data_IF_462933302254
#
_entry.id   IF_462933302254
#
_cell.length_a   1.000
_cell.length_b   1.000
_cell.length_c   1.000
_cell.angle_alpha   90.00
_cell.angle_beta   90.00
_cell.angle_gamma   90.00
#
_symmetry.space_group_name_H-M   'P 1'
#
loop_
_entity.id
_entity.type
_entity.pdbx_description
1 polymer ?
#
# COMPACT_ATOMS: atom_id res chain seq x y z
N UNK A 1 -3.57 19.70 -20.94
CA UNK A 1 -3.01 18.58 -20.10
C UNK A 1 -1.86 18.26 -20.82
N UNK A 2 -1.19 17.95 -20.04
CA UNK A 2 0.41 17.07 -20.26
C UNK A 2 0.18 15.92 -19.58
N UNK A 3 0.23 14.92 -20.63
CA UNK A 3 -0.01 13.60 -20.54
C UNK A 3 1.14 13.39 -19.72
N UNK A 4 1.65 13.10 -18.09
CA UNK A 4 2.80 13.11 -17.78
C UNK A 4 2.86 11.43 -17.59
N UNK A 5 3.91 11.00 -18.36
CA UNK A 5 4.45 9.43 -18.42
C UNK A 5 4.96 9.53 -17.00
N UNK A 6 5.17 8.59 -16.25
CA UNK A 6 5.63 8.03 -15.11
C UNK A 6 7.58 7.78 -15.06
N UNK A 7 7.85 8.55 -15.07
CA UNK A 7 9.16 8.02 -15.28
C UNK A 7 9.73 7.20 -15.01
N UNK A 8 10.66 5.98 -15.75
CA UNK A 8 10.81 4.60 -15.62
C UNK A 8 11.89 4.47 -14.66
N UNK A 9 11.47 3.69 -13.91
CA UNK A 9 11.61 3.60 -12.20
C UNK A 9 10.78 2.20 -11.78
N UNK A 10 11.58 1.60 -11.32
CA UNK A 10 11.08 0.08 -10.97
C UNK A 10 10.92 0.03 -9.48
N UNK A 11 9.27 -0.74 -9.05
CA UNK A 11 8.86 -0.63 -8.02
C UNK A 11 9.54 -1.92 -7.01
N UNK A 12 10.20 -2.05 -5.86
CA UNK A 12 10.67 -2.95 -5.62
C UNK A 12 10.15 -3.12 -3.86
N UNK A 13 9.46 -4.32 -3.51
CA UNK A 13 8.78 -4.57 -2.35
C UNK A 13 9.36 -5.51 -1.52
N UNK A 14 10.17 -5.83 -0.87
CA UNK A 14 10.41 -6.62 0.51
C UNK A 14 9.23 -7.10 1.06
N UNK A 15 9.01 -7.82 0.86
CA UNK A 15 7.38 -8.44 1.31
C UNK A 15 7.73 -9.05 2.70
N UNK A 16 6.68 -7.89 3.64
CA UNK A 16 6.56 -8.01 5.27
C UNK A 16 5.66 -9.02 5.25
N UNK A 17 6.51 -10.50 6.39
CA UNK A 17 5.81 -11.48 6.21
C UNK A 17 5.12 -11.70 7.35
N UNK A 18 5.49 -11.13 8.16
CA UNK A 18 4.86 -11.11 9.72
C UNK A 18 3.14 -11.20 10.12
N UNK A 19 2.68 -11.13 11.20
CA UNK A 19 1.00 -11.74 11.15
C UNK A 19 0.63 -9.87 10.84
N UNK A 20 -0.03 -9.86 10.37
CA UNK A 20 -0.97 -8.97 10.16
C UNK A 20 -2.20 -8.83 11.56
N UNK A 21 -2.38 -7.67 11.61
CA UNK A 21 -3.32 -7.93 13.35
C UNK A 21 -5.06 -7.29 13.08
N UNK A 22 -4.91 -7.07 11.28
CA UNK A 22 -6.02 -7.13 10.70
C UNK A 22 -6.41 -8.58 9.78
N UNK A 23 -7.73 -8.57 9.10
CA UNK A 23 -8.09 -9.50 8.38
C UNK A 23 -8.73 -8.93 6.98
N UNK A 24 -8.70 -7.91 6.55
CA UNK A 24 -9.67 -6.98 5.99
C UNK A 24 -10.27 -8.00 4.64
N UNK A 25 -11.80 -7.45 4.79
CA UNK A 25 -12.77 -8.53 3.58
C UNK A 25 -12.14 -8.81 2.19
N UNK A 26 -11.36 -7.85 1.76
CA UNK A 26 -11.10 -7.86 0.38
C UNK A 26 -9.27 -7.87 0.72
N UNK A 27 -8.88 -8.38 1.36
CA UNK A 27 -7.38 -8.73 1.38
C UNK A 27 -6.90 -9.38 0.20
N UNK A 28 -6.13 -9.02 -0.68
CA UNK A 28 -5.57 -9.62 -1.51
C UNK A 28 -4.56 -10.68 -1.00
N UNK A 29 -3.94 -10.71 -0.18
CA UNK A 29 -3.14 -11.64 0.65
C UNK A 29 -4.03 -13.39 0.98
N UNK A 30 -5.33 -12.78 0.79
CA UNK A 30 -6.23 -13.99 0.92
C UNK A 30 -6.52 -14.75 -0.65
N UNK A 31 -6.16 -13.62 -1.39
CA UNK A 31 -6.75 -14.42 -2.89
C UNK A 31 -5.42 -14.93 -3.28
N UNK A 32 -4.31 -14.35 -3.37
CA UNK A 32 -3.00 -15.18 -3.57
C UNK A 32 -2.53 -16.94 -2.75
N UNK A 33 -3.41 -17.47 -1.62
CA UNK A 33 -3.32 -18.06 -1.13
C UNK A 33 -2.97 -19.94 -1.68
N UNK A 34 -3.71 -19.62 -2.98
CA UNK A 34 -3.43 -21.15 -3.59
C UNK A 34 -1.99 -21.78 -4.11
N UNK A 35 -1.02 -21.61 -2.88
CA UNK A 35 0.06 -22.69 -2.74
C UNK A 35 1.42 -21.95 -3.02
N UNK A 36 1.97 -21.81 -1.85
CA UNK A 36 3.37 -21.87 -1.89
C UNK A 36 4.08 -20.57 -0.71
N UNK A 37 3.42 -19.33 -1.33
CA UNK A 37 4.87 -17.98 -0.40
C UNK A 37 4.18 -18.12 1.10
N UNK A 38 2.95 -18.64 1.36
CA UNK A 38 2.35 -18.10 2.49
C UNK A 38 3.43 -18.60 4.23
N UNK A 39 4.24 -19.30 3.88
CA UNK A 39 4.75 -20.32 5.05
C UNK A 39 6.23 -19.62 5.08
N UNK A 40 6.74 -18.73 5.27
CA UNK A 40 8.26 -18.28 5.44
C UNK A 40 8.05 -18.00 7.83
N UNK A 41 8.46 -19.50 7.98
CA UNK A 41 8.67 -19.01 9.42
C UNK A 41 9.51 -18.13 9.79
N UNK A 42 9.90 -17.07 8.79
CA UNK A 42 10.79 -16.25 9.30
C UNK A 42 11.40 -15.53 7.93
N UNK A 43 12.58 -14.86 8.00
CA UNK A 43 13.73 -14.41 7.10
C UNK A 43 14.65 -15.31 7.07
N UNK A 44 15.49 -15.93 5.57
CA UNK A 44 15.91 -16.26 5.42
C UNK A 44 17.23 -15.92 6.00
N UNK A 45 18.62 -17.18 6.60
CA UNK A 45 19.62 -16.41 6.90
C UNK A 45 20.55 -15.20 6.26
N UNK A 46 20.32 -15.81 4.64
CA UNK A 46 21.38 -14.66 3.66
C UNK A 46 20.24 -13.49 2.99
N UNK A 47 19.05 -13.36 4.03
CA UNK A 47 18.27 -12.37 3.77
C UNK A 47 18.87 -11.06 3.00
N UNK A 48 19.61 -10.72 4.08
CA UNK A 48 20.12 -9.31 4.14
C UNK A 48 21.04 -9.16 3.01
N UNK A 49 21.74 -10.55 2.76
CA UNK A 49 22.95 -10.48 1.42
C UNK A 49 22.18 -10.24 0.16
N UNK A 50 21.27 -11.21 0.04
CA UNK A 50 20.53 -11.22 -0.96
C UNK A 50 19.82 -10.07 -1.40
N UNK A 51 19.16 -9.52 -0.71
CA UNK A 51 18.25 -8.31 -0.95
C UNK A 51 19.08 -7.03 -1.15
N UNK A 52 20.35 -6.86 -0.84
CA UNK A 52 21.46 -6.28 -1.15
C UNK A 52 21.95 -6.28 -2.74
N UNK A 53 22.18 -7.53 -2.96
CA UNK A 53 22.22 -7.85 -4.19
C UNK A 53 21.29 -7.74 -5.09
N UNK A 54 20.06 -7.66 -4.94
CA UNK A 54 19.40 -7.39 -5.71
C UNK A 54 19.27 -5.91 -6.07
N UNK A 55 19.41 -5.13 -5.03
CA UNK A 55 19.60 -3.54 -5.60
C UNK A 55 20.73 -3.09 -5.97
N UNK A 56 21.42 -3.95 -5.91
CA UNK A 56 23.18 -3.47 -6.52
C UNK A 56 22.33 -3.99 -8.20
N UNK A 57 21.99 -5.02 -8.44
CA UNK A 57 22.04 -5.41 -9.64
C UNK A 57 20.89 -4.40 -10.48
N UNK A 58 20.42 -3.71 -9.91
CA UNK A 58 19.58 -2.41 -10.05
C UNK A 58 20.00 -1.19 -9.90
N UNK A 59 21.00 -1.06 -9.84
CA UNK A 59 21.62 0.31 -9.00
C UNK A 59 21.43 1.82 -10.34
N UNK A 60 21.70 1.56 -11.36
CA UNK A 60 21.31 2.49 -12.13
C UNK A 60 20.05 3.02 -12.23
N UNK A 61 19.10 1.99 -11.95
CA UNK A 61 17.54 2.75 -11.94
C UNK A 61 16.93 3.16 -10.97
N UNK A 62 16.58 4.40 -10.94
CA UNK A 62 15.26 4.50 -9.66
C UNK A 62 14.95 3.71 -9.13
N UNK A 63 14.85 3.80 -8.14
CA UNK A 63 14.01 2.61 -6.90
C UNK A 63 12.62 3.46 -6.11
N UNK A 64 11.55 2.59 -6.94
CA UNK A 64 10.47 2.94 -5.30
C UNK A 64 10.17 1.83 -4.78
N UNK A 65 10.83 2.11 -3.37
CA UNK A 65 10.78 1.29 -2.29
C UNK A 65 9.82 1.58 -1.54
N UNK A 66 8.98 0.22 -1.88
CA UNK A 66 7.57 0.05 -1.00
C UNK A 66 7.51 -1.07 0.11
N UNK A 67 7.38 -0.53 1.16
CA UNK A 67 7.17 -1.16 2.16
C UNK A 67 5.65 -2.08 2.45
N UNK A 68 5.85 -2.97 1.96
CA UNK A 68 4.25 -3.38 1.85
C UNK A 68 4.39 -5.07 2.09
N UNK A 69 3.19 -5.91 1.62
CA UNK A 69 2.92 -7.09 2.45
C UNK A 69 1.95 -7.31 3.47
N UNK A 70 2.69 -8.09 4.77
CA UNK A 70 1.32 -7.82 5.61
C UNK A 70 1.26 -6.70 6.37
N UNK A 71 1.26 -6.51 7.88
CA UNK A 71 2.16 -5.25 8.24
C UNK A 71 3.29 -5.07 8.71
N UNK A 72 3.90 -4.14 8.42
CA UNK A 72 5.17 -3.34 8.31
C UNK A 72 5.72 -3.18 9.53
N UNK A 73 4.46 -2.73 10.65
CA UNK A 73 4.73 -1.79 12.18
C UNK A 73 4.53 -3.36 12.76
N UNK A 74 4.14 -4.22 12.59
CA UNK A 74 4.10 -5.84 13.57
C UNK A 74 5.17 -6.09 13.12
N UNK A 75 6.02 -6.30 12.69
CA UNK A 75 7.59 -6.57 11.85
C UNK A 75 8.62 -5.67 12.15
N UNK A 76 8.81 -4.85 13.43
CA UNK A 76 10.32 -4.18 13.86
C UNK A 76 11.43 -4.64 13.45
N UNK A 77 11.52 -5.76 13.73
CA UNK A 77 13.07 -6.33 12.91
C UNK A 77 13.34 -6.44 11.39
N UNK A 78 12.24 -6.97 11.31
CA UNK A 78 13.17 -7.18 9.45
C UNK A 78 12.58 -5.49 8.74
N UNK A 79 11.69 -4.74 9.81
CA UNK A 79 12.07 -3.64 8.97
C UNK A 79 12.70 -2.73 9.15
N UNK A 80 13.64 -2.91 10.15
CA UNK A 80 14.59 -2.22 10.50
C UNK A 80 15.88 -2.72 9.82
N UNK A 81 16.28 -4.10 9.62
CA UNK A 81 17.04 -4.86 8.33
C UNK A 81 16.80 -4.22 6.94
N UNK A 82 15.35 -4.56 6.26
CA UNK A 82 15.13 -3.67 4.85
C UNK A 82 15.97 -1.87 5.24
N UNK A 83 15.33 -1.38 6.04
CA UNK A 83 15.78 0.32 5.96
C UNK A 83 17.49 0.13 6.13
N UNK A 84 17.91 -0.53 6.83
CA UNK A 84 19.28 -0.43 6.89
C UNK A 84 20.79 -0.79 5.58
N UNK A 85 19.34 -2.17 5.09
CA UNK A 85 20.01 -2.00 3.68
C UNK A 85 19.85 -1.08 2.62
N UNK A 86 18.56 -0.48 2.64
CA UNK A 86 18.38 0.72 1.85
C UNK A 86 19.25 1.88 1.78
N UNK A 87 19.69 2.51 3.08
CA UNK A 87 20.18 3.30 3.74
C UNK A 87 21.78 3.05 2.87
N UNK A 88 22.52 2.22 3.19
CA UNK A 88 23.17 1.78 2.55
C UNK A 88 23.76 1.67 1.39
N UNK A 89 22.57 1.33 0.62
CA UNK A 89 22.67 0.98 -0.79
C UNK A 89 22.54 2.53 -1.21
N UNK A 90 22.03 3.26 -0.77
CA UNK A 90 22.15 4.92 -0.75
C UNK A 90 23.28 5.46 -0.80
N UNK A 91 23.53 5.31 0.59
CA UNK A 91 25.28 5.82 0.76
C UNK A 91 26.68 5.47 -0.02
N UNK A 92 26.36 4.06 -0.82
CA UNK A 92 27.00 3.98 -1.69
C UNK A 92 26.58 4.01 -3.71
N UNK A 93 25.63 5.03 -3.25
CA UNK A 93 25.18 5.90 -4.77
C UNK A 93 24.36 5.13 -5.38
N UNK A 94 23.86 4.23 -4.96
CA UNK A 94 22.37 3.92 -5.21
C UNK A 94 21.27 4.85 -5.29
N UNK A 95 19.97 5.27 -6.26
CA UNK A 95 19.06 5.71 -6.52
C UNK A 95 17.98 5.29 -6.09
N UNK A 96 17.31 5.69 -4.44
CA UNK A 96 16.26 5.45 -4.39
C UNK A 96 15.16 6.79 -3.95
N UNK A 97 14.05 7.01 -5.12
CA UNK A 97 13.30 8.34 -4.96
C UNK A 97 12.14 8.38 -3.93
N UNK A 98 11.88 7.33 -3.05
CA UNK A 98 10.98 7.47 -2.78
C UNK A 98 11.09 6.26 -1.41
N UNK A 99 10.55 5.94 -0.31
CA UNK A 99 10.38 5.11 0.59
C UNK A 99 9.68 4.85 1.09
N UNK A 100 8.32 4.39 0.87
CA UNK A 100 6.60 4.28 1.33
C UNK A 100 6.38 3.26 1.69
N UNK A 101 5.91 3.44 3.16
CA UNK A 101 5.09 2.69 3.85
C UNK A 101 3.54 2.01 3.81
N UNK A 102 3.16 1.37 3.54
CA UNK A 102 2.09 1.13 3.99
C UNK A 102 1.64 0.15 4.88
N UNK A 103 0.48 1.40 6.04
CA UNK A 103 0.27 0.39 7.06
C UNK A 103 -1.55 0.77 7.58
N UNK A 104 -1.70 -0.30 8.52
CA UNK A 104 -2.74 0.26 9.38
C UNK A 104 -2.81 0.30 10.33
N UNK A 105 -1.00 1.07 11.21
CA UNK A 105 -1.03 2.00 11.84
C UNK A 105 -0.69 0.91 13.59
N UNK A 106 -1.24 -0.24 13.29
CA UNK A 106 -1.49 -1.15 14.87
C UNK A 106 -0.51 -1.24 15.51
N UNK A 107 0.81 -1.53 14.97
CA UNK A 107 2.12 -1.19 15.43
C UNK A 107 2.61 0.22 16.26
N UNK A 108 2.12 0.97 16.16
CA UNK A 108 2.15 2.25 16.43
C UNK A 108 1.42 2.64 17.40
N UNK A 109 -0.01 2.00 17.38
CA UNK A 109 -0.81 2.04 18.70
C UNK A 109 -0.41 1.35 19.37
N UNK A 110 0.95 0.38 19.17
CA UNK A 110 1.57 -0.78 20.70
C UNK A 110 2.80 0.14 21.24
N UNK A 111 3.87 0.17 19.99
CA UNK A 111 4.98 0.96 20.68
C UNK A 111 5.66 1.88 19.34
N UNK A 112 4.96 2.99 19.81
CA UNK A 112 4.69 4.35 19.26
C UNK A 112 6.22 4.69 19.21
N UNK A 113 6.98 4.95 20.25
CA UNK A 113 8.11 5.67 20.41
C UNK A 113 9.60 4.37 19.89
N UNK A 114 9.56 2.92 20.16
CA UNK A 114 10.19 2.32 19.28
C UNK A 114 10.44 2.09 17.73
N UNK A 115 9.23 2.29 17.40
CA UNK A 115 9.11 2.70 15.56
C UNK A 115 9.17 3.84 14.86
N UNK A 116 9.43 4.61 16.08
CA UNK A 116 9.82 5.98 15.94
C UNK A 116 11.56 6.12 15.50
N UNK A 117 11.71 5.31 16.20
CA UNK A 117 13.45 4.95 16.12
C UNK A 117 13.84 4.51 15.29
N UNK A 118 12.98 2.63 15.02
CA UNK A 118 13.54 2.40 13.90
C UNK A 118 13.61 3.21 12.63
N UNK A 119 12.68 4.05 12.45
CA UNK A 119 12.33 4.72 10.96
C UNK A 119 13.57 5.90 11.70
N UNK A 120 13.84 6.65 12.33
CA UNK A 120 14.92 7.44 12.12
C UNK A 120 15.72 7.89 11.17
N UNK A 121 16.27 8.40 10.87
CA UNK A 121 17.53 8.69 9.72
C UNK A 121 17.20 7.79 8.45
N UNK A 122 16.12 7.08 8.21
CA UNK A 122 16.21 6.38 7.33
C UNK A 122 15.19 7.20 6.07
N UNK A 123 15.04 7.71 6.28
CA UNK A 123 13.83 9.25 5.39
C UNK A 123 12.77 8.05 4.80
N UNK A 124 11.91 8.04 5.56
CA UNK A 124 10.69 7.88 4.75
C UNK A 124 10.06 8.90 4.42
N UNK A 125 9.68 8.36 2.85
CA UNK A 125 9.01 9.76 2.19
C UNK A 125 7.53 9.88 2.77
N UNK A 126 7.12 9.02 3.46
CA UNK A 126 5.64 9.20 3.70
C UNK A 126 4.76 7.42 4.40
N UNK A 127 3.64 7.83 4.92
CA UNK A 127 3.23 6.33 4.80
C UNK A 127 1.85 6.72 4.22
N UNK A 128 1.86 5.64 4.13
CA UNK A 128 -0.15 5.09 3.58
C UNK A 128 -0.52 4.53 4.56
N UNK A 129 -1.52 5.76 5.32
CA UNK A 129 -1.93 4.45 6.45
C UNK A 129 -3.61 4.53 5.87
N UNK A 130 -4.12 2.66 6.10
CA UNK A 130 -5.41 2.06 5.43
C UNK A 130 -6.19 2.24 7.03
N UNK A 131 -7.46 3.56 6.12
CA UNK A 131 -8.14 3.72 7.03
C UNK A 131 -9.72 3.68 6.22
N UNK A 132 -10.67 2.25 6.18
CA UNK A 132 -11.54 2.28 4.83
C UNK A 132 -12.85 2.95 4.97
N UNK A 133 -12.66 3.54 6.03
CA UNK A 133 -14.32 4.54 6.52
C UNK A 133 -14.00 5.16 8.05
N UNK A 134 -14.51 6.82 8.07
CA UNK A 134 -14.68 7.11 9.14
C UNK A 134 -15.38 7.06 10.21
N UNK A 135 -16.47 6.32 10.13
CA UNK A 135 -17.13 5.55 11.24
C UNK A 135 -16.24 4.46 11.70
N UNK A 136 -16.01 4.30 12.91
CA UNK A 136 -15.53 3.24 13.80
C UNK A 136 -15.88 1.62 13.12
N UNK A 137 -17.27 1.48 13.06
CA UNK A 137 -18.20 -0.01 13.62
C UNK A 137 -17.57 -0.57 12.24
N UNK A 138 -17.94 0.87 11.21
CA UNK A 138 -18.30 0.47 9.76
C UNK A 138 -16.61 0.39 8.91
N UNK A 139 -15.72 0.89 9.71
CA UNK A 139 -14.25 0.58 9.44
C UNK A 139 -13.46 -0.73 9.93
N UNK A 140 -14.40 -1.28 11.60
CA UNK A 140 -14.14 -2.38 12.02
C UNK A 140 -15.01 -3.96 11.43
N UNK A 141 -15.85 -3.49 10.56
CA UNK A 141 -16.50 -4.47 9.65
C UNK A 141 -15.93 -4.74 8.23
N UNK A 142 -15.10 -3.61 7.86
CA UNK A 142 -14.35 -4.14 7.18
C UNK A 142 -12.86 -4.23 7.37
N UNK A 143 -12.23 -4.35 7.88
CA UNK A 143 -10.39 -4.20 8.66
C UNK A 143 -10.69 -5.54 9.43
N UNK A 144 -11.60 -5.60 10.07
CA UNK A 144 -11.95 -7.09 10.87
C UNK A 144 -10.44 -7.29 12.03
N UNK A 145 -10.07 -6.01 12.19
CA UNK A 145 -8.84 -5.71 13.68
C UNK A 145 -9.23 -7.09 14.36
N UNK A 146 -7.92 -8.04 14.70
CA UNK A 146 -8.22 -9.13 15.63
C UNK A 146 -8.22 -9.13 17.11
N UNK A 147 -8.75 -9.93 17.96
CA UNK A 147 -8.70 -9.81 19.46
C UNK A 147 -7.39 -10.36 19.94
N UNK A 148 -6.65 -9.57 20.44
CA UNK A 148 -5.33 -10.06 20.94
C UNK A 148 -5.62 -10.28 22.75
N UNK A 149 -5.63 -11.14 23.74
CA UNK A 149 -6.15 -11.62 25.07
C UNK A 149 -7.16 -11.23 25.09
N UNK A 150 -8.25 -11.01 24.46
CA UNK A 150 -9.80 -10.99 24.29
C UNK A 150 -10.06 -9.70 24.24
N UNK A 151 -9.62 -8.46 23.63
CA UNK A 151 -9.14 -7.25 23.66
C UNK A 151 -9.37 -6.97 21.62
N UNK A 152 -10.10 -6.10 21.20
CA UNK A 152 -9.68 -5.83 19.78
C UNK A 152 -8.40 -4.96 19.92
N UNK A 153 -7.80 -4.86 18.57
CA UNK A 153 -6.44 -3.60 18.37
C UNK A 153 -7.01 -2.31 18.59
N UNK A 154 -6.20 -1.57 19.90
CA UNK A 154 -6.59 -0.72 19.84
C UNK A 154 -6.93 0.42 18.62
N UNK A 155 -6.19 0.29 17.62
CA UNK A 155 -6.56 0.86 16.80
C UNK A 155 -7.47 0.98 15.66
N UNK A 156 -8.61 -0.27 16.03
CA UNK A 156 -9.66 0.27 16.19
C UNK A 156 -10.42 1.07 16.45
N UNK A 157 -10.09 1.99 17.36
CA UNK A 157 -10.93 3.25 17.88
C UNK A 157 -10.29 4.31 17.20
N UNK A 158 -11.38 5.27 16.81
CA UNK A 158 -11.26 6.39 16.30
C UNK A 158 -10.38 7.42 16.89
N UNK A 159 -10.39 7.37 18.27
CA UNK A 159 -9.48 8.52 19.30
C UNK A 159 -8.28 8.31 19.12
N UNK A 160 -7.43 6.84 18.93
CA UNK A 160 -6.38 5.91 18.88
C UNK A 160 -6.16 6.12 17.70
N UNK A 161 -6.48 6.03 16.60
CA UNK A 161 -6.29 5.70 15.55
C UNK A 161 -5.77 7.99 15.42
N UNK A 162 -6.78 8.82 15.70
CA UNK A 162 -6.91 10.48 15.62
C UNK A 162 -5.30 10.59 16.13
N UNK A 163 -5.31 10.11 17.29
CA UNK A 163 -3.89 10.61 18.17
C UNK A 163 -2.80 9.97 17.14
N UNK A 164 -2.62 8.64 16.77
CA UNK A 164 -1.18 8.49 16.41
C UNK A 164 -1.40 8.88 15.09
N UNK A 165 -2.19 9.20 14.29
CA UNK A 165 -1.91 10.07 12.73
C UNK A 165 -1.44 11.07 12.80
N UNK A 166 -1.95 12.07 13.95
CA UNK A 166 -1.81 13.58 14.16
C UNK A 166 0.30 13.45 14.61
N UNK A 167 0.09 12.73 15.39
CA UNK A 167 1.46 12.80 16.00
C UNK A 167 2.70 12.00 14.75
N UNK A 168 2.27 11.21 14.15
CA UNK A 168 2.59 10.87 12.84
C UNK A 168 3.14 11.61 11.94
N UNK A 169 2.13 12.77 11.62
CA UNK A 169 2.18 13.46 10.36
C UNK A 169 3.04 14.61 11.25
N UNK A 170 3.41 15.22 12.36
CA UNK A 170 4.57 16.23 12.63
C UNK A 170 5.90 15.12 12.45
N UNK A 171 6.16 14.20 11.85
CA UNK A 171 7.67 13.38 11.75
C UNK A 171 8.04 12.89 10.66
N UNK A 172 6.70 12.26 9.74
CA UNK A 172 6.69 11.56 8.44
C UNK A 172 5.33 12.11 8.40
N UNK A 173 5.49 12.54 6.88
CA UNK A 173 4.18 13.22 5.82
C UNK A 173 2.97 11.46 5.88
N UNK A 174 1.91 11.63 6.28
CA UNK A 174 0.79 10.57 6.00
C UNK A 174 -0.04 11.04 5.41
N UNK A 175 -0.63 9.88 4.44
CA UNK A 175 -1.44 10.01 3.24
C UNK A 175 -2.63 8.98 4.06
N UNK A 176 -3.57 9.71 3.93
CA UNK A 176 -4.72 8.29 3.97
C UNK A 176 -5.35 7.39 3.12
N UNK A 177 -5.38 6.43 2.96
CA UNK A 177 -6.12 5.53 1.83
C UNK A 177 -7.43 4.72 2.27
N UNK A 178 -8.07 5.09 1.79
CA UNK A 178 -9.48 4.48 1.35
C UNK A 178 -9.93 3.63 0.77
N UNK A 179 -10.41 2.31 0.35
CA UNK A 179 -11.20 1.73 -0.84
C UNK A 179 -12.24 1.58 -0.96
N UNK A 180 -12.45 2.17 -2.31
CA UNK A 180 -13.86 2.48 -2.50
C UNK A 180 -14.68 1.59 -2.70
N UNK A 181 -15.94 0.89 -1.91
CA UNK A 181 -17.04 -0.13 -1.77
C UNK A 181 -18.12 -0.40 -1.32
N UNK A 182 -19.40 -0.73 -1.61
CA UNK A 182 -20.68 -0.77 -1.75
C UNK A 182 -20.96 -0.80 0.01
N UNK A 183 -19.91 -1.75 1.18
CA UNK A 183 -20.39 -1.39 1.90
C UNK A 183 -19.18 -0.52 3.01
N UNK A 184 -18.78 0.54 2.22
CA UNK A 184 -17.80 1.42 3.17
C UNK A 184 -18.01 2.68 2.55
N UNK A 185 -17.12 3.19 1.61
CA UNK A 185 -17.11 4.75 1.29
C UNK A 185 -18.07 4.08 -0.22
N UNK A 186 -18.91 4.52 -1.17
CA UNK A 186 -19.59 4.43 -1.87
C UNK A 186 -20.38 5.90 -2.77
N UNK A 187 -20.09 6.85 -2.09
CA UNK A 187 -20.61 7.74 -2.79
C UNK A 187 -19.87 9.35 -2.46
N UNK A 188 -20.00 10.21 -3.05
CA UNK A 188 -19.96 11.76 -2.89
C UNK A 188 -19.38 12.39 -1.53
N UNK A 189 -21.47 12.26 -0.90
CA UNK A 189 -21.28 12.45 0.05
C UNK A 189 -20.14 11.78 1.34
N UNK A 190 -19.79 10.62 1.41
CA UNK A 190 -19.12 9.92 2.21
C UNK A 190 -17.92 10.09 1.74
N UNK A 191 -17.24 10.45 0.96
CA UNK A 191 -16.35 11.26 0.38
C UNK A 191 -16.04 11.93 1.25
N UNK A 192 -16.67 13.12 0.83
CA UNK A 192 -16.41 14.35 1.89
C UNK A 192 -16.84 13.92 3.57
N UNK A 193 -17.76 13.41 3.82
CA UNK A 193 -17.25 13.02 5.26
C UNK A 193 -16.03 12.66 5.58
N UNK A 194 -15.41 11.35 4.89
CA UNK A 194 -13.93 11.15 5.01
C UNK A 194 -12.86 12.08 4.58
N UNK A 195 -13.33 13.70 4.04
CA UNK A 195 -12.33 14.16 4.08
C UNK A 195 -12.61 15.05 5.04
N UNK A 196 -13.45 15.46 6.14
CA UNK A 196 -13.45 16.15 7.10
C UNK A 196 -12.88 15.61 8.06
N UNK A 197 -12.83 13.94 8.20
CA UNK A 197 -12.13 13.32 9.11
C UNK A 197 -10.66 13.23 9.07
N UNK A 198 -10.08 13.56 7.73
CA UNK A 198 -8.50 13.72 7.59
C UNK A 198 -8.85 14.88 7.77
N UNK A 199 -8.64 15.93 7.76
CA UNK A 199 -8.89 17.52 7.85
C UNK A 199 -8.72 17.80 9.11
N UNK A 200 -9.38 16.46 10.31
CA UNK A 200 -9.37 17.16 11.67
C UNK A 200 -8.02 16.87 11.90
N UNK A 201 -7.32 15.58 11.65
CA UNK A 201 -6.20 14.65 11.92
C UNK A 201 -5.15 16.15 11.02
N UNK A 202 -5.70 16.79 10.19
CA UNK A 202 -4.11 17.69 9.72
C UNK A 202 -3.41 17.12 8.88
N UNK A 203 -4.51 15.68 8.15
CA UNK A 203 -3.78 15.55 6.65
C UNK A 203 -4.61 16.20 5.31
N UNK A 204 -3.10 16.18 4.66
CA UNK A 204 -3.94 17.04 3.59
C UNK A 204 -3.68 16.21 2.02
N UNK A 205 -3.54 15.09 2.19
CA UNK A 205 -3.21 14.20 1.55
C UNK A 205 -4.20 12.81 1.32
N UNK A 206 -5.00 12.29 0.64
CA UNK A 206 -5.94 11.27 0.43
C UNK A 206 -6.31 10.65 -0.54
N UNK A 207 -5.86 9.49 -0.90
CA UNK A 207 -6.13 8.50 -1.74
C UNK A 207 -7.30 7.42 -1.63
N UNK A 208 -8.08 7.13 -2.82
CA UNK A 208 -9.22 6.58 -2.85
C UNK A 208 -9.11 5.60 -4.28
N UNK A 209 -8.88 4.18 -3.77
CA UNK A 209 -8.94 3.50 -4.45
C UNK A 209 -10.22 2.60 -4.90
N UNK A 210 -10.40 1.99 -6.08
CA UNK A 210 -11.06 0.89 -6.28
C UNK A 210 -10.89 -0.26 -5.62
N UNK A 211 -12.31 -1.53 -5.83
CA UNK A 211 -11.49 -2.05 -5.27
C UNK A 211 -10.92 -3.05 -6.39
N UNK A 212 -9.65 -3.21 -5.94
CA UNK A 212 -9.48 -4.44 -7.42
C UNK A 212 -9.89 -5.64 -7.81
N UNK A 213 -10.72 -6.26 -8.65
CA UNK A 213 -10.74 -7.33 -8.89
C UNK A 213 -9.62 -7.92 -10.06
N UNK A 214 -9.75 -9.41 -9.85
CA UNK A 214 -8.54 -10.34 -10.40
C UNK A 214 -9.02 -11.96 -10.56
N UNK A 215 -9.47 -11.44 -11.84
CA UNK A 215 -10.27 -12.57 -12.63
C UNK A 215 -9.57 -14.23 -12.73
N UNK A 216 -8.30 -14.23 -12.89
CA UNK A 216 -7.92 -15.65 -12.97
C UNK A 216 -7.26 -16.18 -12.25
N UNK A 217 -6.62 -15.63 -11.19
CA UNK A 217 -5.65 -16.22 -10.15
C UNK A 217 -6.37 -16.69 -9.02
N UNK A 218 -7.65 -17.38 -9.09
CA UNK A 218 -8.20 -16.42 -7.60
C UNK A 218 -9.00 -17.80 -7.21
N UNK A 219 -8.94 -18.25 -5.92
CA UNK A 219 -9.70 -19.04 -5.15
C UNK A 219 -11.31 -18.66 -4.80
N UNK A 220 -12.15 -19.76 -5.74
CA UNK A 220 -13.63 -18.67 -5.81
C UNK A 220 -14.04 -18.45 -4.09
N UNK A 221 -13.39 -18.06 -3.22
CA UNK A 221 -13.23 -18.15 -1.94
C UNK A 221 -14.39 -16.66 -1.11
N UNK A 222 -14.85 -16.50 0.31
CA UNK A 222 -15.70 -15.61 0.67
C UNK A 222 -15.12 -14.00 0.05
N UNK A 223 -13.33 -13.78 -0.26
CA UNK A 223 -12.62 -12.95 -0.31
C UNK A 223 -12.95 -11.82 -1.39
N UNK A 224 -13.27 -13.66 -2.79
CA UNK A 224 -13.78 -13.07 -3.84
C UNK A 224 -15.15 -12.43 -3.61
N UNK A 225 -16.07 -13.01 -3.28
CA UNK A 225 -17.33 -13.28 -3.23
C UNK A 225 -17.71 -11.74 -2.95
N UNK A 226 -16.34 -11.00 -1.78
CA UNK A 226 -16.92 -9.91 -1.43
C UNK A 226 -16.64 -9.10 -2.08
N UNK A 227 -15.57 -8.89 -2.96
CA UNK A 227 -15.05 -7.87 -3.76
C UNK A 227 -16.03 -8.07 -5.19
N UNK A 228 -16.81 -8.89 -5.48
CA UNK A 228 -17.85 -8.94 -6.37
C UNK A 228 -18.79 -8.25 -6.11
N UNK A 229 -19.46 -8.63 -4.63
CA UNK A 229 -20.60 -8.07 -4.81
C UNK A 229 -20.33 -6.41 -3.51
N UNK A 230 -19.07 -5.79 -3.72
CA UNK A 230 -18.94 -4.42 -2.61
C UNK A 230 -18.57 -3.78 -4.05
N UNK A 231 -17.26 -4.07 -4.97
CA UNK A 231 -16.85 -3.33 -6.26
C UNK A 231 -18.15 -2.46 -6.85
N UNK A 232 -17.25 -1.14 -6.40
CA UNK A 232 -17.70 0.28 -7.17
C UNK A 232 -16.84 0.61 -8.58
N UNK A 233 -17.40 0.80 -9.66
CA UNK A 233 -16.60 1.58 -10.90
C UNK A 233 -16.65 2.86 -10.36
N UNK A 234 -14.88 3.00 -10.30
CA UNK A 234 -14.44 4.42 -10.35
C UNK A 234 -15.18 5.57 -10.92
N UNK A 235 -15.40 4.94 -12.02
CA UNK A 235 -16.00 6.35 -12.93
C UNK A 235 -17.16 6.98 -12.74
N UNK A 236 -17.77 6.13 -11.90
CA UNK A 236 -19.64 6.60 -11.40
C UNK A 236 -19.28 7.41 -10.36
N UNK A 237 -18.17 7.43 -9.79
CA UNK A 237 -17.87 8.28 -8.38
C UNK A 237 -17.38 9.61 -9.21
N UNK A 238 -16.22 9.56 -10.03
CA UNK A 238 -15.98 10.58 -10.78
C UNK A 238 -17.03 11.65 -11.71
N UNK A 239 -17.44 11.12 -12.43
CA UNK A 239 -18.83 11.74 -12.81
C UNK A 239 -19.67 12.52 -11.98
N UNK A 240 -19.78 11.90 -10.67
CA UNK A 240 -20.91 12.29 -9.85
C UNK A 240 -20.18 13.27 -8.68
N UNK A 241 -18.85 13.53 -8.63
CA UNK A 241 -17.96 15.01 -8.01
C UNK A 241 -18.21 16.21 -8.35
N UNK A 242 -18.98 17.05 -8.00
CA UNK A 242 -18.65 18.75 -7.74
C UNK A 242 -17.27 19.54 -8.25
N UNK A 243 -18.02 20.23 -9.18
CA UNK A 243 -16.82 20.91 -10.05
C UNK A 243 -16.05 22.36 -8.89
N UNK A 244 -17.31 22.48 -8.25
CA UNK A 244 -16.82 23.40 -7.36
C UNK A 244 -16.27 23.14 -5.81
N UNK A 245 -16.41 21.91 -5.54
CA UNK A 245 -15.52 21.42 -4.49
C UNK A 245 -14.85 20.97 -4.72
N UNK A 246 -14.81 20.50 -5.91
CA UNK A 246 -13.10 19.72 -6.28
C UNK A 246 -12.67 19.66 -7.85
N UNK A 247 -11.39 20.24 -7.65
CA UNK A 247 -10.82 21.18 -8.57
C UNK A 247 -9.80 19.47 -9.12
N UNK A 248 -10.03 19.56 -10.36
CA UNK A 248 -8.84 18.35 -11.55
C UNK A 248 -7.39 19.09 -11.22
N UNK A 249 -6.70 18.52 -10.73
CA UNK A 249 -5.44 18.92 -10.95
C UNK A 249 -4.58 18.11 -11.84
N UNK A 250 -4.82 16.76 -12.18
CA UNK A 250 -3.67 15.96 -13.10
C UNK A 250 -4.76 14.77 -13.41
N UNK A 251 -4.09 14.14 -14.16
CA UNK A 251 -4.51 12.43 -14.43
C UNK A 251 -3.13 12.05 -15.06
N UNK A 252 -3.02 11.28 -14.11
CA UNK A 252 -1.71 10.09 -14.21
C UNK A 252 -2.36 8.48 -15.10
N UNK A 253 -1.39 8.18 -15.92
CA UNK A 253 -1.56 6.86 -16.82
C UNK A 253 -0.56 6.06 -16.42
N UNK A 254 -0.54 4.98 -15.70
CA UNK A 254 0.83 4.51 -15.64
C UNK A 254 0.25 3.18 -16.96
N UNK A 255 1.00 2.17 -16.57
CA UNK A 255 0.78 1.17 -17.95
C UNK A 255 -0.31 -0.14 -17.37
N UNK A 256 -0.57 0.15 -16.35
CA UNK A 256 -2.01 -1.16 -15.66
C UNK A 256 -3.02 -0.25 -14.54
N UNK A 257 -2.27 1.04 -14.64
CA UNK A 257 -3.19 1.99 -13.44
C UNK A 257 -3.33 3.59 -13.73
N UNK A 258 -4.55 4.10 -13.23
CA UNK A 258 -4.78 5.66 -13.61
C UNK A 258 -5.04 6.13 -12.46
N UNK A 259 -4.70 7.47 -12.37
CA UNK A 259 -4.97 8.32 -10.86
C UNK A 259 -5.38 9.65 -11.28
N UNK A 260 -6.72 10.46 -10.88
CA UNK A 260 -7.09 11.31 -10.82
C UNK A 260 -6.95 12.38 -10.34
N UNK A 261 -6.11 13.17 -10.03
CA UNK A 261 -5.71 13.98 -8.78
C UNK A 261 -6.60 15.38 -8.86
N UNK A 262 -7.35 15.97 -7.50
CA UNK A 262 -7.61 16.55 -7.54
C UNK A 262 -7.23 17.28 -6.76
N UNK A 263 -7.76 18.73 -6.41
CA UNK A 263 -7.57 19.63 -4.76
C UNK A 263 -9.17 19.70 -4.57
N UNK A 264 -9.21 19.08 -3.28
CA UNK A 264 -10.53 19.54 -2.42
C UNK A 264 -10.79 20.47 -1.78
N UNK A 265 -11.92 21.66 -1.89
CA UNK A 265 -11.91 22.73 -0.91
C UNK A 265 -10.51 23.77 -0.94
N UNK A 266 -10.12 24.00 -2.14
CA UNK A 266 -8.55 24.56 -1.96
C UNK A 266 -6.94 23.69 -1.21
N UNK A 267 -7.67 22.63 -0.37
CA UNK A 267 -6.89 22.67 0.82
C UNK A 267 -6.41 20.89 0.98
N UNK A 268 -6.96 20.01 0.75
CA UNK A 268 -6.58 18.75 0.79
C UNK A 268 -6.31 18.12 -1.28
N UNK A 269 -5.28 17.30 -1.06
CA UNK A 269 -4.70 16.90 -2.42
C UNK A 269 -5.56 15.31 -2.34
N UNK A 270 -6.50 14.72 -3.10
CA UNK A 270 -6.78 13.54 -3.51
C UNK A 270 -6.93 13.32 -4.45
N UNK A 271 -6.80 11.60 -4.69
CA UNK A 271 -6.20 10.91 -5.77
C UNK A 271 -7.34 9.51 -5.48
N UNK A 272 -8.03 9.62 -6.78
CA UNK A 272 -8.82 8.33 -7.25
C UNK A 272 -8.00 7.63 -8.24
N UNK A 273 -7.96 6.40 -7.47
CA UNK A 273 -6.46 5.58 -8.10
C UNK A 273 -7.81 4.26 -8.63
N UNK A 274 -7.50 3.53 -9.56
CA UNK A 274 -7.52 2.48 -10.49
C UNK A 274 -7.19 1.31 -10.77
N UNK A 275 -6.56 0.37 -10.84
CA UNK A 275 -6.01 -0.38 -11.66
C UNK A 275 -6.95 -1.55 -11.99
N UNK A 276 -5.92 -1.92 -13.31
CA UNK A 276 -6.62 -2.88 -14.37
C UNK A 276 -5.32 -4.11 -14.24
N UNK A 277 -5.84 -5.04 -13.62
CA UNK A 277 -4.77 -6.05 -13.39
C UNK A 277 -4.58 -7.33 -14.50
N UNK A 278 -5.87 -6.99 -15.00
CA UNK A 278 -6.20 -7.58 -16.26
C UNK A 278 -4.89 -7.44 -17.52
N UNK A 279 -5.58 -5.98 -17.91
CA UNK A 279 -4.55 -5.37 -18.83
C UNK A 279 -2.76 -5.36 -18.09
N UNK A 280 -2.90 -5.34 -17.32
CA UNK A 280 -1.26 -6.19 -16.47
C UNK A 280 -0.60 -7.14 -16.95
N UNK A 281 -1.60 -8.17 -17.35
CA UNK A 281 -1.30 -9.32 -17.12
C UNK A 281 -0.80 -9.60 -19.10
N UNK A 282 -2.01 -9.02 -19.59
CA UNK A 282 -2.26 -8.68 -21.04
C UNK A 282 -0.49 -8.15 -21.52
N UNK A 283 -0.29 -7.17 -20.90
CA UNK A 283 0.56 -6.41 -20.97
C UNK A 283 2.08 -7.21 -20.64
N UNK A 284 2.00 -7.42 -20.11
CA UNK A 284 3.05 -8.92 -19.24
C UNK A 284 3.93 -9.84 -20.36
N UNK A 285 1.99 -10.35 -20.78
CA UNK A 285 2.59 -11.33 -21.72
C UNK A 285 3.13 -10.95 -23.18
N UNK A 286 2.39 -9.72 -23.86
CA UNK A 286 3.15 -9.21 -24.87
C UNK A 286 4.29 -8.05 -24.85
N UNK A 287 4.88 -7.63 -24.05
CA UNK A 287 5.97 -7.14 -23.92
C UNK A 287 7.03 -7.94 -24.02
N UNK A 288 8.25 -7.44 -24.54
CA UNK A 288 9.58 -8.32 -25.09
C UNK A 288 10.35 -8.43 -23.34
N UNK A 289 10.22 -9.85 -22.38
CA UNK A 289 10.68 -9.91 -21.28
C UNK A 289 11.43 -9.37 -20.45
N UNK A 290 12.49 -8.26 -21.35
CA UNK A 290 13.29 -7.67 -20.83
C UNK A 290 13.34 -6.14 -20.03
N UNK A 291 11.79 -5.82 -19.48
CA UNK A 291 11.37 -4.72 -19.06
C UNK A 291 10.58 -5.52 -17.77
N UNK A 292 11.39 -4.98 -16.68
CA UNK A 292 11.13 -5.11 -14.85
C UNK A 292 10.45 -4.06 -14.59
N UNK A 293 9.00 -3.86 -14.05
CA UNK A 293 8.82 -2.88 -13.57
C UNK A 293 8.40 -2.48 -11.80
N UNK A 294 8.36 -3.98 -11.58
CA UNK A 294 8.24 -4.52 -10.55
C UNK A 294 9.15 -5.67 -9.93
N UNK A 295 9.61 -5.58 -8.55
CA UNK A 295 10.03 -6.31 -7.37
C UNK A 295 9.83 -6.94 -6.52
N UNK A 296 8.95 -8.59 -6.03
CA UNK A 296 9.52 -8.62 -5.12
C UNK A 296 10.07 -9.50 -4.19
N UNK A 297 10.80 -9.06 -3.33
CA UNK A 297 11.67 -9.96 -2.55
C UNK A 297 10.94 -10.83 -1.43
N UNK A 298 10.83 -11.72 -1.44
CA UNK A 298 9.99 -12.61 -0.52
C UNK A 298 10.94 -12.62 0.92
N UNK A 299 10.73 -13.04 1.95
CA UNK A 299 11.27 -13.67 3.07
C UNK A 299 12.22 -14.97 3.04
N UNK A 300 11.95 -15.88 2.46
CA UNK A 300 12.77 -17.15 1.78
C UNK A 300 13.90 -16.38 0.52
N UNK A 301 14.26 -15.57 0.44
CA UNK A 301 15.19 -15.46 -0.63
C UNK A 301 14.94 -15.28 -2.20
N UNK A 302 13.32 -15.77 -2.26
CA UNK A 302 12.79 -15.90 -3.85
C UNK A 302 12.91 -14.28 -4.08
N UNK A 303 13.17 -13.83 -5.24
CA UNK A 303 12.37 -12.89 -5.97
C UNK A 303 11.78 -13.21 -7.01
N UNK A 304 10.78 -12.51 -7.36
CA UNK A 304 9.56 -12.32 -8.43
C UNK A 304 9.85 -11.14 -9.28
N UNK A 305 9.00 -11.08 -10.47
CA UNK A 305 9.21 -9.99 -11.11
C UNK A 305 7.42 -9.22 -10.81
N UNK A 306 6.76 -9.82 -9.94
CA UNK A 306 5.45 -9.65 -10.03
C UNK A 306 4.85 -10.34 -8.67
N UNK A 307 3.47 -10.54 -7.84
CA UNK A 307 2.70 -11.13 -6.90
C UNK A 307 2.85 -12.46 -7.10
N UNK A 308 2.87 -12.94 -8.72
CA UNK A 308 3.05 -14.02 -8.72
C UNK A 308 3.93 -15.10 -8.50
N UNK A 309 4.39 -16.23 -7.97
CA UNK A 309 5.90 -16.85 -7.85
C UNK A 309 6.51 -17.76 -9.28
N UNK A 310 4.93 -17.59 -10.55
CA UNK A 310 5.34 -18.18 -11.46
C UNK A 310 7.12 -17.19 -12.15
N UNK A 311 6.73 -15.81 -11.56
CA UNK A 311 7.64 -15.19 -12.34
C UNK A 311 9.08 -15.17 -11.24
N UNK A 312 9.74 -15.85 -10.76
CA UNK A 312 11.04 -16.09 -10.20
C UNK A 312 11.88 -16.08 -10.97
N UNK A 313 12.85 -15.13 -10.41
CA UNK A 313 14.20 -14.54 -10.72
C UNK A 313 15.43 -15.09 -10.61
N UNK A 314 16.04 -15.65 -11.42
CA UNK A 314 17.47 -16.36 -10.57
C UNK A 314 18.57 -15.51 -10.64
N UNK A 315 17.95 -14.37 -9.89
CA UNK A 315 19.23 -13.33 -9.71
C UNK A 315 20.39 -13.67 -8.32
N UNK A 316 19.15 -14.18 -7.26
CA UNK A 316 20.26 -14.33 -6.42
C UNK A 316 19.88 -15.46 -5.79
#
# INVERSE_FOLDING_TARGET
>A
MEDRMEKDQISVTPYIYNACSANCQFCSELLVRSGSVTVCNGICADYAEKFRKVLERIKETPIFLSLSGKEPTESKEQLGIILDIAKRFQEEGGHITEKVMYSNLSGFAKDYNGLIETLKGHQITRIECSRHHYDEEKNQWIVRFKKNAGEIEPIKRNEVFTDVVKRLNEVIPVRMVAVLQGKGIHNVAEIIEYLKFAEEMGVTDVVFRELAMFDEIVDHGKTRQYIEENRIELMDILEAIPDEQFKLNNIIKGYYYFSFGYKYAGKINVSFEMSDYEEMIKYHGNMDDKKIYKLIYYPNGILCKDWNMKGKLDWV
#
